data_IF_252624371788
#
_entry.id   IF_252624371788
#
_cell.length_a   1.000
_cell.length_b   1.000
_cell.length_c   1.000
_cell.angle_alpha   90.00
_cell.angle_beta   90.00
_cell.angle_gamma   90.00
#
_symmetry.space_group_name_H-M   'P 1'
#
loop_
_entity.id
_entity.type
_entity.pdbx_description
1 polymer ?
#
# COMPACT_ATOMS: atom_id res chain seq x y z
N UNK A 1 21.67 10.67 -10.48
CA UNK A 1 20.44 11.46 -11.74
C UNK A 1 19.93 12.59 -11.64
N UNK A 2 19.57 13.10 -12.45
CA UNK A 2 18.40 14.26 -12.45
C UNK A 2 16.65 13.81 -11.62
N UNK A 3 16.27 14.98 -10.55
CA UNK A 3 15.35 14.09 -9.96
C UNK A 3 14.17 14.38 -11.27
N UNK A 4 12.96 13.51 -10.81
CA UNK A 4 11.93 13.63 -11.81
C UNK A 4 11.23 14.70 -11.63
N UNK A 5 10.65 15.23 -12.78
CA UNK A 5 9.97 16.95 -12.69
C UNK A 5 8.69 16.70 -11.31
N UNK A 6 8.03 15.71 -11.08
CA UNK A 6 7.09 15.61 -10.17
C UNK A 6 7.42 15.27 -8.74
N UNK A 7 8.84 15.15 -8.75
CA UNK A 7 8.84 14.27 -7.68
C UNK A 7 8.93 15.51 -6.21
N UNK A 8 9.25 16.52 -6.39
CA UNK A 8 9.16 17.33 -5.25
C UNK A 8 7.65 17.50 -4.38
N UNK A 9 7.08 17.43 -6.13
CA UNK A 9 5.48 18.08 -5.95
C UNK A 9 4.44 16.36 -4.84
N UNK A 10 4.66 15.35 -5.31
CA UNK A 10 4.44 14.19 -4.64
C UNK A 10 4.83 14.00 -3.56
N UNK A 11 6.49 14.35 -3.16
CA UNK A 11 6.94 14.54 -1.44
C UNK A 11 5.94 15.25 -0.88
N UNK A 12 5.42 16.55 -1.34
CA UNK A 12 5.16 17.68 -0.68
C UNK A 12 3.35 17.25 -0.42
N UNK A 13 2.62 16.21 -1.44
CA UNK A 13 1.54 16.40 -1.00
C UNK A 13 1.26 15.23 -0.70
N UNK A 14 2.26 14.19 0.00
CA UNK A 14 2.04 12.93 0.80
C UNK A 14 2.64 13.27 1.99
N UNK A 15 2.74 14.65 2.45
CA UNK A 15 2.89 15.15 4.03
C UNK A 15 1.61 15.42 4.64
N UNK A 16 0.27 15.63 4.06
CA UNK A 16 -0.81 15.68 4.33
C UNK A 16 -2.01 14.69 4.16
N UNK A 17 -2.71 14.13 4.96
CA UNK A 17 -3.90 13.43 3.77
C UNK A 17 -4.93 14.54 2.88
N UNK A 18 -5.05 15.47 4.37
CA UNK A 18 -5.71 16.71 2.81
C UNK A 18 -5.03 17.04 1.79
N UNK A 19 -4.17 16.80 0.89
CA UNK A 19 -3.54 17.13 0.14
C UNK A 19 -4.05 18.29 -0.65
N UNK A 20 -3.73 18.78 -1.46
CA UNK A 20 -4.08 20.11 -2.79
C UNK A 20 -4.50 19.29 -3.77
N UNK A 21 -4.69 18.18 -4.43
CA UNK A 21 -5.44 17.23 -5.35
C UNK A 21 -6.67 17.03 -4.07
N UNK A 22 -7.11 16.29 -3.41
CA UNK A 22 -7.79 16.60 -2.72
C UNK A 22 -8.81 17.42 -2.40
N UNK A 23 -8.29 18.69 -1.95
CA UNK A 23 -8.94 20.10 -2.02
C UNK A 23 -9.53 20.47 -3.42
N UNK A 24 -8.61 20.54 -4.77
CA UNK A 24 -8.80 20.64 -5.59
C UNK A 24 -10.37 19.69 -5.95
N UNK A 25 -10.53 18.71 -5.98
CA UNK A 25 -11.36 17.26 -6.35
C UNK A 25 -12.57 17.97 -5.81
N UNK A 26 -13.03 18.36 -4.16
CA UNK A 26 -13.76 19.16 -3.21
C UNK A 26 -14.44 20.10 -3.66
N UNK A 27 -13.09 20.92 -4.45
CA UNK A 27 -13.70 21.77 -4.64
C UNK A 27 -14.28 22.19 -5.93
N UNK A 28 -14.32 20.82 -7.27
CA UNK A 28 -15.05 20.61 -8.03
C UNK A 28 -16.25 19.54 -7.68
N UNK A 29 -16.71 19.50 -6.56
CA UNK A 29 -17.75 19.07 -6.39
C UNK A 29 -18.18 17.52 -6.50
N UNK A 30 -16.89 16.83 -5.97
CA UNK A 30 -16.55 15.62 -5.54
C UNK A 30 -16.44 14.97 -4.06
N UNK A 31 -17.27 14.11 -3.78
CA UNK A 31 -17.02 13.46 -2.59
C UNK A 31 -16.18 12.85 -2.23
N UNK A 32 -15.18 12.90 -0.53
CA UNK A 32 -14.09 11.97 -0.65
C UNK A 32 -14.56 10.78 0.41
N UNK A 33 -13.77 9.61 -0.66
CA UNK A 33 -14.43 8.54 -0.11
C UNK A 33 -13.11 7.91 0.46
N UNK A 34 -12.57 8.22 2.08
CA UNK A 34 -12.09 7.30 2.35
C UNK A 34 -12.10 5.95 3.11
N UNK A 35 -10.80 5.22 3.19
CA UNK A 35 -10.82 3.75 2.77
C UNK A 35 -9.73 3.45 4.37
N UNK A 36 -9.78 2.07 4.75
CA UNK A 36 -8.44 2.17 5.50
C UNK A 36 -7.34 1.00 4.99
N UNK A 37 -8.58 0.34 4.32
CA UNK A 37 -7.64 -1.54 3.49
C UNK A 37 -7.74 -1.68 2.34
N UNK A 38 -6.58 -2.51 1.52
CA UNK A 38 -6.60 -3.08 0.38
C UNK A 38 -7.53 -3.97 -0.05
N UNK A 39 -8.36 -4.42 1.42
CA UNK A 39 -9.56 -5.42 1.16
C UNK A 39 -11.01 -4.51 0.65
N UNK A 40 -11.00 -2.76 1.00
CA UNK A 40 -11.74 -2.16 0.09
C UNK A 40 -11.67 -2.21 -1.52
N UNK A 41 -12.87 -2.65 -2.02
CA UNK A 41 -12.40 -2.51 -3.51
C UNK A 41 -12.66 -1.24 -4.33
N UNK A 42 -10.84 -0.70 -4.38
CA UNK A 42 -10.89 0.58 -4.46
C UNK A 42 -11.66 1.34 -6.19
N UNK A 43 -11.83 0.05 -6.75
CA UNK A 43 -12.29 1.14 -8.14
C UNK A 43 -13.99 1.23 -7.73
N UNK A 44 -14.45 0.83 -6.73
CA UNK A 44 -16.32 1.18 -6.28
C UNK A 44 -16.33 2.66 -5.71
N UNK A 45 -15.24 2.78 -5.03
CA UNK A 45 -14.87 4.71 -4.20
C UNK A 45 -14.32 5.56 -5.37
N UNK A 46 -14.23 5.45 -6.43
CA UNK A 46 -14.34 6.10 -7.84
C UNK A 46 -15.12 6.15 -9.01
N UNK A 47 -16.62 5.92 -8.26
CA UNK A 47 -17.22 6.01 -8.96
C UNK A 47 -17.55 7.72 -9.75
N UNK A 48 -18.23 7.70 -10.93
CA UNK A 48 -18.20 9.45 -11.64
C UNK A 48 -18.93 9.83 -10.12
N UNK A 49 -18.37 11.71 -9.57
CA UNK A 49 -18.52 11.89 -8.51
C UNK A 49 -18.35 12.07 -6.85
N UNK A 50 -17.29 10.97 -6.80
CA UNK A 50 -16.13 10.35 -5.92
C UNK A 50 -15.30 9.75 -5.92
N UNK A 51 -14.52 10.14 -5.23
CA UNK A 51 -12.86 9.41 -5.47
C UNK A 51 -12.47 8.98 -4.05
N UNK A 52 -11.76 8.18 -4.53
CA UNK A 52 -11.02 7.55 -3.20
C UNK A 52 -9.28 8.16 -2.25
N UNK A 53 -9.21 7.92 -1.52
CA UNK A 53 -8.26 8.47 -0.23
C UNK A 53 -8.06 7.09 0.22
N UNK A 54 -6.62 6.70 1.14
CA UNK A 54 -6.54 6.09 1.74
C UNK A 54 -5.72 6.67 2.59
N UNK A 55 -6.31 5.94 4.14
CA UNK A 55 -6.27 6.73 5.32
C UNK A 55 -4.49 6.36 5.62
N UNK A 56 -4.02 7.94 6.21
CA UNK A 56 -2.92 7.76 6.54
C UNK A 56 -2.25 8.55 7.70
N UNK A 57 -1.52 8.66 8.26
CA UNK A 57 -1.04 8.84 9.48
C UNK A 57 0.39 9.49 9.61
N UNK A 58 0.77 10.42 8.24
CA UNK A 58 2.54 10.68 8.10
C UNK A 58 2.43 12.34 9.15
N UNK A 59 3.91 12.06 9.16
CA UNK A 59 4.13 12.67 10.30
C UNK A 59 3.66 13.08 11.91
N UNK A 60 3.04 11.53 12.10
CA UNK A 60 2.73 11.65 14.00
C UNK A 60 3.77 11.79 14.88
N UNK A 61 3.89 12.96 15.28
CA UNK A 61 4.69 12.87 16.55
C UNK A 61 4.58 12.62 17.66
N UNK A 62 3.33 12.36 18.00
CA UNK A 62 3.35 11.59 18.91
C UNK A 62 1.95 10.74 19.00
N UNK A 63 1.99 9.61 19.86
CA UNK A 63 0.50 8.95 19.36
C UNK A 63 0.06 8.19 21.06
N UNK A 64 -0.05 9.81 21.94
CA UNK A 64 -0.41 9.56 23.26
C UNK A 64 -2.15 9.13 23.52
N UNK A 65 -2.80 10.21 22.82
CA UNK A 65 -4.27 9.48 22.43
C UNK A 65 -4.73 8.85 22.07
N UNK A 66 -3.87 8.18 20.83
CA UNK A 66 -4.56 6.80 20.58
C UNK A 66 -4.15 6.06 21.18
N UNK A 67 -2.72 5.98 22.17
CA UNK A 67 -2.27 5.04 23.17
C UNK A 67 -3.64 4.84 24.14
N UNK A 68 -3.93 6.36 24.53
CA UNK A 68 -5.15 5.79 25.68
C UNK A 68 -6.27 5.05 25.16
N UNK A 69 -6.63 5.12 24.19
CA UNK A 69 -8.04 4.97 23.68
C UNK A 69 -7.92 3.45 23.38
N UNK A 70 -6.72 3.01 22.70
CA UNK A 70 -6.52 1.74 22.07
C UNK A 70 -5.35 0.90 23.13
N UNK A 71 -4.60 1.06 23.79
CA UNK A 71 -3.35 1.14 24.94
C UNK A 71 -2.50 0.63 24.00
N UNK A 72 -1.32 0.51 24.75
CA UNK A 72 0.33 0.42 23.98
C UNK A 72 0.64 -0.89 23.56
N UNK A 73 -0.46 -2.03 23.91
CA UNK A 73 0.06 -3.19 23.19
C UNK A 73 -1.01 -3.78 21.70
N UNK A 74 -1.88 -2.44 21.35
CA UNK A 74 -1.98 -2.81 19.70
C UNK A 74 -1.19 -1.87 18.86
N UNK A 75 -1.18 -2.17 17.40
CA UNK A 75 -0.65 -1.63 16.30
C UNK A 75 -0.31 -0.21 16.26
N UNK A 76 0.69 0.02 16.08
CA UNK A 76 1.23 1.88 16.26
C UNK A 76 0.55 2.50 15.02
N UNK A 77 0.66 1.67 14.07
CA UNK A 77 -0.35 2.48 12.69
C UNK A 77 -1.05 2.87 12.73
N UNK A 78 -2.22 1.88 13.72
CA UNK A 78 -3.54 2.18 13.66
C UNK A 78 -4.03 3.19 14.88
N UNK A 79 -2.65 3.24 15.90
CA UNK A 79 -2.87 3.94 16.96
C UNK A 79 -2.46 5.70 16.42
N UNK A 80 -1.69 5.88 15.53
CA UNK A 80 -0.87 7.00 14.99
C UNK A 80 -2.15 7.26 14.31
N UNK A 81 -3.31 6.64 13.26
CA UNK A 81 -4.16 6.80 12.30
C UNK A 81 -5.53 7.67 13.15
N UNK A 82 -5.75 7.02 14.58
CA UNK A 82 -6.76 7.69 15.78
C UNK A 82 -5.93 8.84 16.13
N UNK A 83 -4.72 9.22 16.38
CA UNK A 83 -4.50 10.22 17.03
C UNK A 83 -4.69 11.20 16.08
N UNK A 84 -4.44 11.27 14.37
CA UNK A 84 -4.44 12.23 13.43
C UNK A 84 -5.99 12.53 13.43
N UNK A 85 -6.98 11.12 13.10
CA UNK A 85 -8.46 11.56 13.45
C UNK A 85 -9.24 12.53 14.66
N UNK A 86 -7.96 12.46 15.91
CA UNK A 86 -8.43 13.10 17.35
C UNK A 86 -7.88 14.29 16.80
N UNK A 87 -6.63 14.65 15.85
CA UNK A 87 -6.45 16.10 15.53
C UNK A 87 -7.33 16.58 14.36
N UNK A 88 -8.25 16.08 14.03
CA UNK A 88 -9.14 16.00 12.67
C UNK A 88 -8.27 16.32 11.11
N UNK A 89 -7.33 15.42 11.31
CA UNK A 89 -6.59 15.29 10.29
C UNK A 89 -7.18 14.76 8.94
N UNK A 90 -8.31 14.00 9.33
CA UNK A 90 -9.18 13.42 8.12
C UNK A 90 -10.82 14.45 8.18
N UNK A 91 -10.83 15.76 8.85
CA UNK A 91 -12.11 15.82 8.24
C UNK A 91 -12.90 16.58 6.85
N UNK A 92 -11.70 16.10 5.69
CA UNK A 92 -11.80 15.94 4.41
C UNK A 92 -13.11 14.78 4.20
N UNK A 93 -12.73 14.04 4.75
CA UNK A 93 -13.21 12.99 3.97
C UNK A 93 -15.14 13.14 4.27
N UNK A 94 -15.91 12.50 3.26
CA UNK A 94 -17.08 12.52 3.53
C UNK A 94 -17.75 11.08 3.86
N UNK A 95 -17.10 10.35 4.12
CA UNK A 95 -16.91 9.08 4.78
C UNK A 95 -15.99 8.21 4.63
N UNK A 96 -15.91 6.99 5.75
CA UNK A 96 -14.75 6.13 5.56
C UNK A 96 -15.58 4.51 5.94
N UNK A 97 -15.02 3.80 4.87
CA UNK A 97 -14.74 2.80 4.71
C UNK A 97 -13.73 1.51 5.23
N UNK A 98 -14.07 0.90 6.19
CA UNK A 98 -13.16 0.01 6.80
C UNK A 98 -13.89 -1.47 6.45
N UNK A 99 -13.04 -2.47 6.31
CA UNK A 99 -13.27 -4.20 6.26
C UNK A 99 -13.25 -4.42 7.69
N UNK A 100 -14.08 -5.63 7.87
CA UNK A 100 -13.68 -6.03 8.83
C UNK A 100 -12.51 -7.39 8.69
N UNK A 101 -11.12 -6.93 8.75
CA UNK A 101 -9.81 -7.04 8.07
C UNK A 101 -8.61 -7.47 9.08
N UNK A 102 -9.37 -6.74 10.23
CA UNK A 102 -7.85 -6.65 11.11
C UNK A 102 -8.46 -5.83 12.40
N UNK A 103 -8.31 -6.72 13.57
CA UNK A 103 -9.28 -6.22 14.75
C UNK A 103 -8.53 -4.70 15.52
N UNK A 104 -7.53 -4.81 15.25
CA UNK A 104 -6.40 -3.10 15.10
C UNK A 104 -7.09 -2.20 14.81
N UNK A 105 -7.61 -2.68 13.43
CA UNK A 105 -8.09 -1.47 12.66
C UNK A 105 -9.14 -0.75 12.69
N UNK A 106 -10.19 -2.15 13.07
CA UNK A 106 -11.90 -1.90 13.57
C UNK A 106 -11.54 -1.12 14.93
N UNK A 107 -10.87 -1.24 15.87
CA UNK A 107 -10.68 -0.86 16.78
C UNK A 107 -10.62 0.61 16.36
N UNK A 108 -9.58 1.10 15.77
CA UNK A 108 -9.21 2.79 15.64
C UNK A 108 -10.36 3.09 14.90
N UNK A 109 -11.23 2.61 14.14
CA UNK A 109 -11.90 3.42 13.14
C UNK A 109 -13.45 3.48 14.31
N UNK A 110 -13.83 2.04 15.29
CA UNK A 110 -14.76 2.33 16.21
C UNK A 110 -14.58 3.77 17.39
N UNK A 111 -13.22 3.65 17.52
CA UNK A 111 -12.70 4.73 18.32
C UNK A 111 -13.01 5.82 17.75
N UNK A 112 -12.86 6.16 16.54
CA UNK A 112 -13.28 7.67 15.63
C UNK A 112 -14.65 7.80 15.79
N UNK A 113 -15.46 7.24 15.23
CA UNK A 113 -16.75 7.04 15.08
C UNK A 113 -17.00 7.11 17.05
N UNK A 114 -17.07 6.42 18.21
CA UNK A 114 -17.23 7.17 19.35
C UNK A 114 -16.68 8.19 20.02
N UNK A 115 -15.87 8.53 19.49
CA UNK A 115 -14.96 9.99 19.68
C UNK A 115 -15.52 10.94 19.01
N UNK A 116 -16.63 10.68 18.34
CA UNK A 116 -16.92 11.52 17.18
C UNK A 116 -15.81 12.46 16.73
N UNK A 117 -14.82 12.35 15.84
CA UNK A 117 -14.07 12.67 15.05
C UNK A 117 -13.92 13.25 13.92
N UNK A 118 -15.12 13.26 13.45
CA UNK A 118 -15.35 13.46 12.16
C UNK A 118 -16.84 14.46 12.54
N UNK A 119 -16.73 15.94 12.20
CA UNK A 119 -17.18 17.10 12.41
C UNK A 119 -18.11 17.29 11.18
N UNK A 120 -18.59 16.65 10.30
CA UNK A 120 -19.31 16.96 8.53
C UNK A 120 -20.54 16.23 9.06
N UNK A 121 -21.97 17.15 8.90
CA UNK A 121 -23.53 16.85 8.75
C UNK A 121 -23.56 15.53 8.65
N UNK A 122 -23.01 15.29 6.83
CA UNK A 122 -23.47 14.13 6.22
C UNK A 122 -22.59 12.83 6.32
N UNK A 123 -21.61 13.06 7.03
CA UNK A 123 -20.71 11.64 7.05
C UNK A 123 -21.19 10.28 8.14
N UNK A 124 -20.53 9.90 7.49
CA UNK A 124 -20.87 8.42 7.59
C UNK A 124 -19.29 7.48 7.69
N UNK A 125 -19.93 6.54 8.80
CA UNK A 125 -18.65 4.84 8.60
C UNK A 125 -19.67 4.30 7.97
N UNK A 126 -18.88 3.27 7.41
CA UNK A 126 -19.41 1.70 6.72
C UNK A 126 -18.22 0.77 6.96
N UNK A 127 -18.80 -0.17 7.71
CA UNK A 127 -18.16 -1.20 7.92
C UNK A 127 -18.73 -2.69 7.45
N UNK A 128 -17.64 -3.40 6.91
CA UNK A 128 -18.09 -4.02 5.86
C UNK A 128 -17.37 -5.47 6.16
N UNK A 129 -17.91 -6.42 6.28
CA UNK A 129 -17.73 -8.08 6.50
C UNK A 129 -16.27 -8.66 5.10
N UNK A 130 -15.04 -8.85 5.66
CA UNK A 130 -14.46 -9.53 4.23
C UNK A 130 -14.51 -11.41 4.63
N UNK A 131 -15.13 -12.15 3.61
CA UNK A 131 -14.76 -13.73 3.32
C UNK A 131 -13.35 -14.28 4.22
N UNK A 132 -13.23 -15.37 5.28
CA UNK A 132 -12.33 -15.92 5.01
C UNK A 132 -11.77 -16.53 3.99
N UNK A 133 -12.33 -16.96 3.13
CA UNK A 133 -12.36 -18.33 2.25
C UNK A 133 -12.63 -17.63 1.43
N UNK A 134 -11.51 -18.10 -0.13
CA UNK A 134 -11.83 -17.38 -1.71
C UNK A 134 -13.02 -18.81 -1.88
N UNK A 135 -14.00 -18.96 -1.68
CA UNK A 135 -14.78 -20.06 -2.37
C UNK A 135 -15.89 -19.07 -2.89
N UNK A 136 -16.83 -19.97 -3.47
CA UNK A 136 -18.46 -19.45 -4.10
C UNK A 136 -18.88 -18.82 -2.72
N UNK A 137 -18.85 -19.03 -1.84
CA UNK A 137 -19.81 -18.74 -0.98
C UNK A 137 -19.07 -17.17 0.03
N UNK A 138 -18.18 -17.24 -0.20
CA UNK A 138 -17.15 -16.30 0.53
C UNK A 138 -17.69 -15.06 -0.74
N UNK A 139 -17.28 -15.20 -1.85
CA UNK A 139 -17.41 -14.86 -3.10
C UNK A 139 -19.12 -13.93 -2.89
N UNK A 140 -19.80 -14.69 -2.76
CA UNK A 140 -21.57 -13.89 -2.93
C UNK A 140 -21.40 -13.22 -1.43
N UNK A 141 -21.03 -13.97 -0.24
CA UNK A 141 -21.03 -12.60 0.53
C UNK A 141 -20.12 -11.61 0.11
N UNK A 142 -19.07 -11.62 -0.79
CA UNK A 142 -18.28 -10.46 -0.66
C UNK A 142 -18.98 -9.74 -1.38
N UNK A 143 -19.93 -10.02 -2.57
CA UNK A 143 -20.56 -8.96 -3.31
C UNK A 143 -21.76 -8.72 -2.63
N UNK A 144 -22.26 -9.17 -1.86
CA UNK A 144 -23.45 -8.70 -0.76
C UNK A 144 -23.06 -7.79 -0.50
N UNK A 145 -21.87 -7.61 0.23
CA UNK A 145 -20.82 -6.63 1.36
C UNK A 145 -20.65 -5.74 0.49
N UNK A 146 -20.10 -5.65 -0.53
CA UNK A 146 -19.75 -4.63 -1.61
C UNK A 146 -21.22 -3.49 -2.04
N UNK A 147 -22.20 -4.65 -1.88
CA UNK A 147 -23.37 -3.90 -2.82
C UNK A 147 -23.75 -3.13 -1.46
N UNK A 148 -24.17 -3.59 -0.36
CA UNK A 148 -24.56 -3.18 1.09
C UNK A 148 -23.94 -1.80 1.71
N UNK A 149 -22.70 -2.11 1.70
CA UNK A 149 -21.83 -0.93 2.70
C UNK A 149 -20.76 -0.55 2.24
N UNK A 150 -21.07 0.00 0.37
CA UNK A 150 -20.08 0.80 -0.47
C UNK A 150 -21.14 1.05 -1.50
N UNK A 151 -21.48 0.46 -2.42
CA UNK A 151 -22.43 1.11 -3.33
C UNK A 151 -24.03 1.87 -2.41
N UNK A 152 -24.74 0.91 -1.92
CA UNK A 152 -25.95 1.59 -1.76
C UNK A 152 -25.58 2.88 -0.62
N UNK A 153 -24.72 2.88 0.38
CA UNK A 153 -24.43 4.05 0.81
C UNK A 153 -24.05 5.18 0.04
N UNK A 154 -23.27 5.09 -0.69
CA UNK A 154 -23.02 5.82 -1.98
C UNK A 154 -23.92 6.51 -2.74
N UNK A 155 -25.31 5.74 -2.95
CA UNK A 155 -25.87 5.91 -3.52
C UNK A 155 -27.14 6.89 -2.66
N UNK A 156 -27.41 6.52 -1.45
CA UNK A 156 -28.49 6.97 -0.66
C UNK A 156 -27.58 8.03 -0.42
N UNK A 157 -26.88 8.67 0.36
CA UNK A 157 -26.04 9.71 0.96
C UNK A 157 -25.83 10.55 -0.03
N UNK A 158 -24.88 10.45 -1.14
CA UNK A 158 -24.76 11.36 -2.24
C UNK A 158 -25.21 11.50 -3.29
N UNK A 159 -25.81 10.61 -4.01
CA UNK A 159 -26.52 10.38 -4.77
C UNK A 159 -25.63 9.67 -5.97
N UNK A 160 -25.04 9.22 -6.20
CA UNK A 160 -24.11 8.45 -6.76
C UNK A 160 -24.47 7.79 -7.73
N UNK A 161 -24.19 7.10 -8.50
CA UNK A 161 -25.02 6.20 -10.16
C UNK A 161 -23.72 5.33 -9.79
N UNK A 162 -24.39 3.81 -9.18
CA UNK A 162 -23.91 2.75 -8.81
C UNK A 162 -23.71 1.72 -9.74
N UNK A 163 -24.80 1.70 -11.62
CA UNK A 163 -25.00 1.18 -11.97
C UNK A 163 -23.52 0.31 -12.79
N UNK A 164 -23.58 -1.16 -13.23
CA UNK A 164 -22.76 -1.57 -13.87
C UNK A 164 -21.77 -0.85 -15.16
N UNK A 165 -22.41 -0.02 -15.62
CA UNK A 165 -22.02 1.15 -16.42
C UNK A 165 -21.35 2.27 -15.79
N UNK A 166 -21.24 2.45 -14.83
CA UNK A 166 -20.92 3.22 -13.78
C UNK A 166 -19.38 2.46 -12.85
N UNK A 167 -19.87 1.31 -12.74
CA UNK A 167 -18.68 0.98 -12.34
C UNK A 167 -17.23 0.62 -13.22
N UNK A 168 -18.38 -0.20 -14.51
CA UNK A 168 -17.16 -0.43 -15.34
C UNK A 168 -16.40 0.85 -15.70
N UNK A 169 -16.83 2.20 -15.90
CA UNK A 169 -16.02 3.07 -16.05
C UNK A 169 -14.98 3.56 -15.38
N UNK A 170 -15.15 2.99 -13.60
CA UNK A 170 -14.26 3.44 -12.78
C UNK A 170 -13.46 2.38 -12.58
N UNK A 171 -13.56 1.06 -13.17
CA UNK A 171 -12.46 0.38 -13.36
C UNK A 171 -11.36 0.60 -14.32
N UNK A 172 -12.02 1.50 -15.41
CA UNK A 172 -10.99 1.86 -17.19
C UNK A 172 -10.07 2.36 -16.25
N UNK A 173 -10.53 3.44 -15.34
CA UNK A 173 -9.67 4.65 -14.43
C UNK A 173 -8.55 4.16 -13.91
N UNK A 174 -9.29 3.00 -12.70
CA UNK A 174 -8.15 2.03 -11.85
C UNK A 174 -7.23 1.41 -13.00
N UNK A 175 -7.96 0.63 -14.38
CA UNK A 175 -6.67 0.05 -14.79
C UNK A 175 -5.45 0.75 -15.47
N UNK A 176 -6.01 2.25 -15.76
CA UNK A 176 -5.27 3.23 -16.56
C UNK A 176 -3.74 3.04 -15.64
N UNK A 177 -4.39 3.75 -13.87
CA UNK A 177 -3.65 3.90 -12.83
C UNK A 177 -2.50 3.08 -12.44
N UNK A 178 -3.31 1.43 -13.08
CA UNK A 178 -2.79 0.35 -12.83
C UNK A 178 -1.46 0.01 -13.65
N UNK A 179 -1.69 -0.07 -14.61
CA UNK A 179 -0.54 0.07 -15.91
C UNK A 179 0.26 0.92 -15.55
N UNK A 180 0.02 2.39 -15.69
CA UNK A 180 1.27 3.51 -14.96
C UNK A 180 1.86 3.03 -14.29
N UNK A 181 1.68 2.76 -12.87
CA UNK A 181 2.57 2.08 -11.84
C UNK A 181 3.21 0.95 -11.74
N UNK A 182 2.46 0.64 -12.90
CA UNK A 182 3.36 -1.00 -13.16
C UNK A 182 4.46 -0.77 -14.23
N UNK A 183 3.95 0.20 -14.68
CA UNK A 183 5.09 0.27 -16.33
C UNK A 183 6.68 1.28 -15.86
N UNK A 184 5.85 2.10 -14.97
CA UNK A 184 7.17 2.94 -13.86
C UNK A 184 7.91 1.90 -13.17
N UNK A 185 7.06 1.11 -12.63
CA UNK A 185 7.72 0.16 -11.83
C UNK A 185 8.80 -0.71 -12.04
N UNK A 186 8.15 -1.11 -13.33
CA UNK A 186 9.35 -1.88 -14.66
C UNK A 186 10.91 -1.59 -14.59
N UNK A 187 11.10 -0.23 -14.69
CA UNK A 187 12.34 0.61 -14.30
C UNK A 187 13.50 0.07 -13.44
N UNK A 188 12.57 -0.49 -12.11
CA UNK A 188 13.21 -0.61 -11.22
C UNK A 188 14.13 -2.74 -11.72
N UNK A 189 13.45 -2.68 -12.54
CA UNK A 189 14.56 -4.43 -13.20
C UNK A 189 15.83 -4.18 -13.96
N UNK A 190 15.80 -3.09 -14.63
CA UNK A 190 16.99 -2.28 -14.77
C UNK A 190 18.50 -3.41 -13.80
N UNK A 191 19.37 -3.16 -14.89
CA UNK A 191 20.61 -3.56 -13.92
C UNK A 191 21.17 -2.10 -13.17
N UNK A 192 21.26 -1.12 -14.16
CA UNK A 192 21.49 0.58 -13.60
C UNK A 192 19.94 1.11 -13.74
N UNK A 193 18.89 0.87 -12.91
CA UNK A 193 17.94 1.74 -12.69
C UNK A 193 17.92 3.24 -13.21
N UNK A 194 16.83 3.78 -13.52
CA UNK A 194 16.48 5.27 -14.21
C UNK A 194 15.75 5.23 -13.04
N UNK A 195 15.32 4.91 -11.92
CA UNK A 195 14.55 5.35 -10.67
C UNK A 195 14.70 4.39 -9.63
N UNK A 196 14.95 5.33 -8.41
CA UNK A 196 15.04 4.89 -7.13
C UNK A 196 13.58 3.78 -6.78
N UNK A 197 14.09 3.15 -5.69
CA UNK A 197 13.33 3.07 -4.67
C UNK A 197 11.94 3.75 -4.10
N UNK A 198 13.38 4.89 -3.47
CA UNK A 198 12.37 5.57 -2.90
C UNK A 198 11.76 6.73 -4.17
N UNK A 199 12.05 7.07 -5.16
CA UNK A 199 11.17 7.33 -6.07
C UNK A 199 10.10 7.02 -6.46
N UNK A 200 10.16 5.73 -6.87
CA UNK A 200 8.72 4.64 -6.77
C UNK A 200 7.80 4.69 -5.56
N UNK A 201 8.65 4.42 -4.65
CA UNK A 201 7.65 4.83 -3.19
C UNK A 201 6.71 6.05 -3.46
N UNK A 202 7.53 6.91 -3.33
CA UNK A 202 6.09 8.18 -3.40
C UNK A 202 5.24 8.08 -4.99
N UNK A 203 6.24 7.69 -6.03
CA UNK A 203 4.54 7.63 -7.04
C UNK A 203 4.02 6.65 -6.34
N UNK A 204 4.03 5.29 -6.11
CA UNK A 204 3.02 4.55 -5.39
C UNK A 204 2.17 5.19 -4.33
N UNK A 205 2.80 5.40 -3.66
CA UNK A 205 2.17 6.08 -2.18
C UNK A 205 0.76 7.79 -2.37
N UNK A 206 1.05 8.27 -3.71
CA UNK A 206 0.48 9.72 -4.02
C UNK A 206 -0.62 9.11 -4.69
N UNK A 207 -0.35 7.35 -5.60
CA UNK A 207 -1.43 6.75 -6.09
C UNK A 207 -2.62 6.44 -5.15
N UNK A 208 -2.68 6.29 -3.85
CA UNK A 208 -3.32 6.34 -2.60
C UNK A 208 -3.88 7.04 -2.42
N UNK A 209 -2.88 8.26 -2.34
CA UNK A 209 -3.56 9.07 -1.20
C UNK A 209 -4.24 10.22 -2.41
N UNK A 210 -4.25 10.40 -3.33
CA UNK A 210 -4.83 11.55 -4.37
C UNK A 210 -5.71 10.78 -5.02
N UNK A 211 -6.92 12.11 -5.66
CA UNK A 211 -7.86 11.57 -7.31
C UNK A 211 -6.78 11.23 -7.93
N UNK A 212 -7.37 10.05 -8.59
CA UNK A 212 -7.06 9.79 -9.74
C UNK A 212 -6.77 10.16 -11.00
N UNK A 213 -7.80 10.82 -11.55
CA UNK A 213 -7.93 11.54 -12.57
C UNK A 213 -6.97 13.05 -12.71
N UNK A 214 -7.12 13.23 -11.52
CA UNK A 214 -5.81 14.22 -11.39
C UNK A 214 -4.20 13.95 -11.24
N UNK A 215 -4.03 12.70 -11.00
CA UNK A 215 -2.86 12.38 -10.86
C UNK A 215 -2.33 11.68 -12.18
N UNK A 216 -3.33 10.80 -12.70
CA UNK A 216 -3.25 10.00 -13.98
C UNK A 216 -2.27 10.72 -15.16
N UNK A 217 -2.76 12.03 -15.32
CA UNK A 217 -1.65 13.33 -16.48
C UNK A 217 -0.11 13.11 -15.93
N UNK A 218 -0.38 13.21 -14.32
CA UNK A 218 1.47 13.67 -13.76
C UNK A 218 2.19 12.36 -14.18
N UNK A 219 1.44 11.48 -13.85
CA UNK A 219 2.04 10.04 -13.92
C UNK A 219 2.26 9.53 -15.64
N UNK A 220 1.43 10.05 -16.38
CA UNK A 220 2.12 9.40 -17.82
C UNK A 220 3.06 10.35 -17.93
N UNK A 221 3.12 11.62 -17.78
CA UNK A 221 4.63 12.22 -18.03
C UNK A 221 5.90 12.07 -17.75
N UNK A 222 5.11 11.21 -15.97
CA UNK A 222 6.69 10.90 -15.55
C UNK A 222 7.06 9.92 -16.21
N UNK A 223 6.04 8.57 -16.69
CA UNK A 223 7.02 7.73 -17.41
C UNK A 223 7.27 8.02 -18.86
N UNK A 224 6.93 8.71 -19.76
CA UNK A 224 7.69 9.91 -20.40
C UNK A 224 9.05 9.98 -20.33
N UNK A 225 9.23 10.71 -19.06
CA UNK A 225 10.45 11.11 -18.87
C UNK A 225 11.46 10.24 -18.08
N UNK A 226 11.00 9.08 -17.93
CA UNK A 226 11.57 7.72 -17.69
C UNK A 226 11.94 7.19 -18.78
N UNK A 227 11.47 7.34 -19.79
CA UNK A 227 12.02 6.30 -21.57
C UNK A 227 12.89 7.02 -21.13
N UNK A 228 13.29 8.43 -21.47
CA UNK A 228 14.59 9.25 -21.82
C UNK A 228 15.66 9.37 -20.66
N UNK A 229 15.67 9.33 -19.50
CA UNK A 229 16.18 9.70 -18.16
C UNK A 229 17.70 8.69 -17.77
N UNK A 230 18.13 9.30 -17.86
CA UNK A 230 20.29 8.56 -17.99
C UNK A 230 19.73 8.09 -16.74
N UNK A 231 20.26 7.01 -16.60
CA UNK A 231 20.25 6.49 -15.04
C UNK A 231 21.81 7.18 -14.64
N UNK A 232 22.46 6.65 -13.36
CA UNK A 232 23.75 7.18 -12.81
C UNK A 232 25.05 6.05 -13.18
N UNK A 233 26.20 6.98 -13.88
CA UNK A 233 27.22 6.48 -14.68
C UNK A 233 27.33 4.88 -13.90
N UNK A 234 26.65 4.66 -12.63
CA UNK A 234 27.15 3.56 -12.09
C UNK A 234 25.91 3.00 -10.72
N UNK A 235 25.62 2.40 -10.41
CA UNK A 235 24.82 2.03 -9.81
C UNK A 235 25.23 2.58 -8.14
N UNK A 236 24.66 2.71 -7.55
CA UNK A 236 24.53 3.84 -6.11
C UNK A 236 24.57 3.13 -4.90
N UNK A 237 24.24 1.48 -4.75
CA UNK A 237 24.21 0.67 -4.06
C UNK A 237 24.70 -0.99 -4.25
N UNK A 238 24.93 -1.27 -3.12
CA UNK A 238 25.34 -2.91 -2.49
C UNK A 238 24.58 -3.96 -3.20
N UNK A 239 23.42 -3.98 -2.57
CA UNK A 239 22.77 -5.11 -2.65
C UNK A 239 21.30 -4.35 -3.27
N UNK A 240 20.41 -5.28 -3.85
CA UNK A 240 19.01 -5.28 -4.09
C UNK A 240 18.63 -6.23 -3.82
N UNK A 241 17.13 -5.20 -2.92
CA UNK A 241 16.47 -6.15 -2.06
C UNK A 241 15.00 -5.86 -2.13
N UNK A 242 14.38 -6.74 -1.80
CA UNK A 242 12.97 -6.53 -2.20
C UNK A 242 12.19 -6.58 -0.83
N UNK A 243 11.63 -5.49 0.10
CA UNK A 243 10.87 -5.22 0.96
C UNK A 243 9.32 -5.77 1.12
N UNK A 244 9.23 -6.47 1.75
CA UNK A 244 8.21 -6.84 2.26
C UNK A 244 7.63 -6.81 3.93
N UNK A 245 6.47 -6.97 3.92
CA UNK A 245 5.18 -6.49 5.23
C UNK A 245 4.52 -6.20 5.24
N UNK A 246 4.59 -5.12 6.54
CA UNK A 246 2.91 -5.00 7.13
C UNK A 246 2.74 -3.31 6.58
N UNK A 247 2.02 -2.20 7.16
CA UNK A 247 2.41 -0.91 6.23
C UNK A 247 3.79 0.11 6.89
N UNK A 248 3.48 0.23 5.54
CA UNK A 248 4.45 1.11 4.80
C UNK A 248 3.97 2.37 4.31
N UNK A 249 3.03 3.45 4.63
CA UNK A 249 2.59 4.51 4.50
C UNK A 249 3.04 5.57 4.45
N UNK A 250 4.31 5.84 4.66
CA UNK A 250 5.52 6.80 4.42
C UNK A 250 6.40 7.07 4.14
N UNK A 251 7.34 7.75 3.55
CA UNK A 251 8.50 7.31 2.60
C UNK A 251 10.26 7.01 3.30
N UNK A 252 9.96 7.20 4.79
CA UNK A 252 11.34 7.18 5.48
C UNK A 252 11.68 5.40 5.94
N UNK A 253 10.78 4.64 5.73
CA UNK A 253 11.56 3.12 5.32
C UNK A 253 12.23 3.02 4.59
N UNK A 254 11.43 3.34 3.00
CA UNK A 254 12.18 3.15 2.06
C UNK A 254 13.76 4.01 1.90
N UNK A 255 13.65 5.25 2.47
CA UNK A 255 14.52 5.77 2.35
C UNK A 255 15.84 5.59 3.47
N UNK A 256 15.46 5.35 4.39
CA UNK A 256 16.69 4.66 5.33
C UNK A 256 16.76 3.48 5.01
N UNK A 257 16.39 2.58 3.74
CA UNK A 257 16.81 1.22 3.40
C UNK A 257 17.95 1.67 2.45
N UNK A 258 17.57 2.62 1.73
CA UNK A 258 18.44 3.22 0.37
C UNK A 258 19.84 3.91 0.72
N UNK A 259 19.54 4.47 1.74
CA UNK A 259 20.35 5.65 2.19
C UNK A 259 21.55 4.51 3.43
N UNK A 260 21.07 3.37 3.23
CA UNK A 260 22.08 2.16 3.96
C UNK A 260 23.09 1.25 2.98
N UNK A 261 22.90 1.75 1.62
CA UNK A 261 23.37 1.34 0.41
C UNK A 261 22.54 -0.15 -0.02
N UNK A 262 21.44 -0.22 0.55
CA UNK A 262 20.46 -1.04 -0.61
C UNK A 262 19.70 -0.31 -1.69
N UNK A 263 19.00 -1.16 -2.35
CA UNK A 263 18.29 -0.72 -3.97
C UNK A 263 16.62 -1.30 -3.46
N UNK A 264 15.71 -0.70 -3.03
CA UNK A 264 14.61 -1.28 -2.88
C UNK A 264 14.00 -1.87 -4.22
N UNK A 265 14.36 -2.64 -4.80
CA UNK A 265 13.79 -3.48 -5.88
C UNK A 265 12.34 -3.42 -6.49
N UNK A 266 11.78 -3.92 -5.55
CA UNK A 266 10.06 -4.51 -5.63
C UNK A 266 10.25 -4.21 -4.17
N UNK A 267 8.32 -3.95 -3.92
CA UNK A 267 7.90 -4.19 -2.42
C UNK A 267 6.60 -5.37 -2.38
N UNK A 268 6.63 -5.75 -1.50
CA UNK A 268 5.21 -6.55 -1.02
C UNK A 268 5.08 -6.21 0.51
N UNK A 269 4.19 -4.78 0.59
CA UNK A 269 3.28 -4.78 1.75
C UNK A 269 2.09 -3.78 1.26
N UNK A 270 1.19 -3.72 2.60
CA UNK A 270 -0.24 -3.17 2.59
C UNK A 270 -0.41 -2.00 1.89
N UNK A 271 0.65 -1.15 1.83
CA UNK A 271 0.52 0.10 0.83
C UNK A 271 1.05 -0.17 -0.48
N UNK A 272 1.89 -1.30 -0.50
CA UNK A 272 2.87 -1.83 -1.99
C UNK A 272 2.16 -1.56 -3.13
N UNK A 273 2.92 -2.02 -3.89
CA UNK A 273 2.38 -1.72 -5.50
C UNK A 273 2.08 -2.89 -5.78
N UNK A 274 2.57 -4.55 -5.18
CA UNK A 274 1.92 -5.61 -5.40
C UNK A 274 1.53 -6.22 -4.45
N UNK A 275 0.68 -7.04 -4.30
CA UNK A 275 -0.45 -6.99 -5.80
C UNK A 275 -1.59 -5.94 -5.67
N UNK A 276 -1.43 -4.59 -5.23
CA UNK A 276 -3.02 -3.72 -5.03
C UNK A 276 -3.01 -3.32 -6.73
N UNK A 277 -1.88 -3.24 -6.94
CA UNK A 277 -1.79 -2.25 -8.86
C UNK A 277 -1.81 -3.46 -9.53
N UNK A 278 -2.89 -4.55 -9.95
CA UNK A 278 -3.11 -5.59 -10.99
C UNK A 278 -4.35 -4.95 -11.70
N UNK A 279 -4.32 -5.15 -12.56
CA UNK A 279 -5.64 -4.08 -13.59
C UNK A 279 -6.69 -5.24 -13.42
N UNK A 280 -7.64 -4.79 -13.39
CA UNK A 280 -8.87 -5.65 -13.34
C UNK A 280 -9.44 -5.81 -15.01
N UNK A 281 -9.26 -7.15 -15.24
CA UNK A 281 -9.84 -7.64 -16.52
C UNK A 281 -11.18 -8.01 -15.93
N UNK A 282 -11.98 -7.08 -16.99
CA UNK A 282 -13.84 -7.65 -17.11
C UNK A 282 -14.36 -8.09 -18.56
N UNK A 283 -15.40 -8.97 -18.13
CA UNK A 283 -15.82 -9.65 -19.23
C UNK A 283 -17.73 -8.93 -19.48
N UNK A 284 -18.02 -9.75 -20.70
CA UNK A 284 -19.66 -8.85 -20.56
C UNK A 284 -20.30 -9.62 -20.44
N UNK A 285 -20.19 -10.84 -20.30
CA UNK A 285 -21.17 -12.65 -19.32
C UNK A 285 -21.66 -11.72 -17.88
N UNK A 286 -21.04 -11.78 -17.27
CA UNK A 286 -21.27 -10.94 -15.92
C UNK A 286 -21.41 -9.88 -15.11
N UNK A 287 -21.64 -9.28 -14.14
CA UNK A 287 -21.55 -8.25 -13.72
C UNK A 287 -20.40 -7.61 -13.14
N UNK A 288 -20.01 -6.18 -13.54
CA UNK A 288 -18.71 -6.02 -13.43
C UNK A 288 -18.16 -5.98 -11.35
N UNK A 289 -19.69 -6.11 -10.97
CA UNK A 289 -19.11 -5.93 -9.11
C UNK A 289 -18.68 -7.30 -9.14
N UNK A 290 -19.39 -8.54 -9.02
CA UNK A 290 -19.21 -10.14 -9.35
C UNK A 290 -17.67 -10.41 -9.23
N UNK A 291 -17.56 -9.69 -10.77
CA UNK A 291 -16.16 -9.75 -11.45
C UNK A 291 -14.70 -9.33 -10.46
N UNK A 292 -15.02 -7.75 -9.78
CA UNK A 292 -14.31 -6.98 -8.83
C UNK A 292 -13.76 -7.88 -7.75
N UNK A 293 -15.26 -8.00 -6.71
CA UNK A 293 -15.09 -8.96 -5.77
C UNK A 293 -14.12 -10.35 -5.82
N UNK A 294 -14.28 -11.08 -7.31
CA UNK A 294 -13.60 -12.15 -7.27
C UNK A 294 -12.49 -12.33 -7.31
N UNK A 295 -11.83 -11.06 -7.90
CA UNK A 295 -10.01 -10.76 -8.16
C UNK A 295 -9.38 -10.31 -7.12
N UNK A 296 -10.55 -9.35 -6.33
CA UNK A 296 -9.94 -8.91 -4.69
C UNK A 296 -9.50 -9.99 -4.15
N UNK A 297 -10.68 -10.85 -4.06
CA UNK A 297 -10.33 -11.98 -3.33
C UNK A 297 -9.44 -13.24 -3.48
N UNK A 298 -9.43 -13.33 -5.06
CA UNK A 298 -8.39 -14.35 -5.29
C UNK A 298 -6.84 -13.79 -5.37
N UNK A 299 -6.90 -12.48 -5.42
CA UNK A 299 -5.23 -11.98 -5.44
C UNK A 299 -5.11 -11.00 -3.62
N UNK A 300 -5.90 -11.14 -2.85
CA UNK A 300 -5.55 -10.68 -1.83
C UNK A 300 -4.62 -11.87 -1.17
N UNK A 301 -3.13 -10.59 -0.65
CA UNK A 301 -2.34 -11.85 0.12
C UNK A 301 -2.06 -11.00 1.72
N UNK A 302 -3.51 -10.62 2.29
CA UNK A 302 -3.05 -10.45 3.74
C UNK A 302 -3.02 -11.41 4.38
N UNK A 303 -2.25 -11.97 5.18
CA UNK A 303 -1.63 -12.76 6.38
C UNK A 303 -2.98 -12.94 7.31
N UNK A 304 -4.16 -12.15 7.12
CA UNK A 304 -5.39 -12.44 7.57
C UNK A 304 -5.83 -14.10 7.04
N UNK A 305 -5.51 -14.19 5.53
CA UNK A 305 -6.08 -15.12 4.97
C UNK A 305 -4.68 -16.66 5.34
N UNK A 306 -4.90 -17.10 6.32
CA UNK A 306 -4.81 -18.39 6.94
C UNK A 306 -4.81 -19.80 6.52
N UNK A 307 -5.33 -20.02 4.86
CA UNK A 307 -5.69 -21.02 4.59
C UNK A 307 -4.23 -21.70 3.67
N UNK A 308 -3.78 -22.50 4.01
CA UNK A 308 -2.48 -23.05 3.07
C UNK A 308 -2.05 -23.08 1.40
N UNK A 309 -2.96 -22.73 0.26
CA UNK A 309 -3.01 -22.23 -0.50
C UNK A 309 -2.76 -21.00 -0.33
N UNK A 310 -3.37 -20.08 0.15
CA UNK A 310 -2.86 -18.71 0.37
C UNK A 310 -1.71 -18.04 1.40
N UNK A 311 -1.03 -18.95 2.40
CA UNK A 311 0.24 -18.99 2.89
C UNK A 311 1.02 -19.25 2.03
N UNK A 312 1.18 -20.51 1.16
CA UNK A 312 1.97 -21.07 0.03
C UNK A 312 2.30 -19.80 -0.86
N UNK A 313 1.08 -19.09 -1.22
CA UNK A 313 1.37 -18.49 -2.36
C UNK A 313 1.75 -16.98 -2.14
N UNK A 314 1.76 -16.23 -0.87
CA UNK A 314 2.67 -15.09 -0.60
C UNK A 314 3.78 -15.47 -0.61
N UNK A 315 4.58 -16.49 0.05
CA UNK A 315 5.88 -17.11 0.24
C UNK A 315 6.23 -17.26 -1.65
N UNK A 316 5.55 -17.58 -2.28
CA UNK A 316 6.07 -18.03 -3.65
C UNK A 316 6.03 -16.87 -4.31
N UNK A 317 4.89 -16.08 -4.19
CA UNK A 317 4.98 -14.48 -4.81
C UNK A 317 6.31 -13.78 -4.50
N UNK A 318 6.39 -13.62 -2.86
CA UNK A 318 7.48 -12.86 -2.56
C UNK A 318 9.39 -13.42 -3.46
N UNK A 319 9.05 -14.99 -3.30
CA UNK A 319 10.18 -15.63 -4.24
C UNK A 319 10.32 -15.18 -5.78
N UNK A 320 8.82 -15.39 -6.55
CA UNK A 320 8.65 -14.03 -7.70
C UNK A 320 9.13 -13.42 -7.84
N UNK A 321 8.85 -11.79 -7.29
CA UNK A 321 9.11 -10.90 -7.19
C UNK A 321 10.93 -10.62 -6.88
N UNK A 322 11.37 -11.58 -5.98
CA UNK A 322 12.97 -11.40 -5.37
C UNK A 322 13.26 -12.01 -7.48
N UNK A 323 13.11 -13.30 -8.36
CA UNK A 323 14.17 -12.97 -9.26
C UNK A 323 13.43 -12.32 -10.36
N UNK A 324 12.41 -11.76 -10.49
CA UNK A 324 11.89 -10.97 -11.52
C UNK A 324 12.42 -9.75 -11.61
N UNK A 325 13.26 -9.20 -10.17
CA UNK A 325 13.83 -8.19 -9.63
C UNK A 325 15.18 -8.08 -9.60
N UNK A 326 15.81 -9.21 -9.72
CA UNK A 326 17.13 -9.87 -9.39
C UNK A 326 17.43 -9.59 -8.16
N UNK A 327 17.00 -9.84 -6.80
CA UNK A 327 17.03 -9.54 -5.37
C UNK A 327 18.17 -10.33 -5.35
N UNK A 328 18.78 -9.32 -4.18
CA UNK A 328 20.26 -10.40 -3.74
C UNK A 328 20.02 -10.62 -2.30
N UNK A 329 18.85 -10.38 -1.34
CA UNK A 329 17.95 -10.25 -0.08
C UNK A 329 16.86 -9.50 -0.25
N UNK A 330 15.71 -10.10 0.96
CA UNK A 330 14.90 -9.58 1.59
C UNK A 330 14.51 -8.92 2.87
N UNK A 331 14.31 -7.58 3.36
CA UNK A 331 14.00 -7.26 4.36
C UNK A 331 12.44 -7.29 4.41
N UNK A 332 12.50 -8.57 5.55
CA UNK A 332 10.69 -8.68 6.20
C UNK A 332 10.89 -7.88 7.71
N UNK A 333 10.01 -6.59 7.20
CA UNK A 333 9.35 -5.91 7.94
C UNK A 333 7.81 -6.20 8.68
N UNK A 334 7.97 -5.89 10.00
CA UNK A 334 6.83 -5.77 10.81
C UNK A 334 6.97 -4.25 11.78
N UNK A 335 5.63 -3.70 11.46
CA UNK A 335 4.82 -2.63 12.31
C UNK A 335 4.70 -3.42 13.94
N UNK A 336 5.16 -2.90 14.69
CA UNK A 336 4.79 -3.27 16.42
C UNK A 336 3.50 -3.09 16.54
N UNK A 337 3.23 -4.69 17.23
CA UNK A 337 1.88 -5.14 17.29
C UNK A 337 1.24 -5.45 16.20
N UNK A 338 1.57 -5.55 15.03
CA UNK A 338 0.93 -5.96 13.91
C UNK A 338 0.78 -7.32 14.27
N UNK A 339 -0.39 -8.00 14.45
CA UNK A 339 -0.51 -9.63 14.69
C UNK A 339 -0.22 -10.13 13.63
N UNK A 340 -1.14 -9.98 12.65
CA UNK A 340 -1.14 -10.78 11.08
C UNK A 340 0.14 -10.88 10.62
N UNK A 341 0.96 -9.80 10.51
CA UNK A 341 1.86 -9.64 10.00
C UNK A 341 3.48 -10.78 10.88
N UNK A 342 3.08 -10.33 12.27
CA UNK A 342 3.89 -11.33 13.00
C UNK A 342 4.08 -12.40 12.77
N UNK A 343 3.14 -13.44 12.47
CA UNK A 343 3.04 -14.30 12.24
C UNK A 343 3.71 -14.86 10.84
N UNK A 344 3.07 -14.08 9.80
CA UNK A 344 3.89 -14.67 8.49
C UNK A 344 5.15 -14.08 8.35
N UNK A 345 5.78 -13.23 9.00
CA UNK A 345 7.49 -12.69 9.20
C UNK A 345 8.05 -13.70 9.56
N UNK A 346 7.29 -14.16 10.94
CA UNK A 346 8.18 -15.49 11.21
C UNK A 346 8.34 -16.72 10.16
N UNK A 347 6.94 -17.17 10.03
CA UNK A 347 7.41 -18.21 9.17
C UNK A 347 7.95 -18.07 7.47
N UNK A 348 7.43 -17.08 7.41
CA UNK A 348 8.01 -15.86 5.68
C UNK A 348 9.58 -16.45 5.83
N UNK A 349 9.88 -15.41 7.04
CA UNK A 349 11.75 -15.47 7.35
C UNK A 349 12.19 -16.82 6.65
N UNK A 350 12.29 -17.51 7.55
CA UNK A 350 12.24 -19.03 7.30
C UNK A 350 11.79 -19.78 6.10
N UNK A 351 11.31 -19.85 5.49
CA UNK A 351 10.87 -20.17 4.32
C UNK A 351 11.65 -19.85 3.45
N UNK A 352 11.77 -18.31 3.16
CA UNK A 352 12.20 -17.63 2.17
C UNK A 352 14.22 -17.92 2.51
N UNK A 353 14.11 -18.22 3.57
CA UNK A 353 15.92 -17.98 3.56
C UNK A 353 16.16 -20.40 3.25
N UNK A 354 15.41 -20.86 4.03
CA UNK A 354 15.92 -22.19 4.21
C UNK A 354 15.51 -22.96 3.15
N UNK A 355 14.45 -22.74 2.50
CA UNK A 355 13.86 -23.10 1.15
C UNK A 355 14.32 -22.22 -0.08
N UNK A 356 14.06 -21.14 -0.04
CA UNK A 356 14.59 -20.30 -1.33
C UNK A 356 16.15 -19.71 -0.93
N UNK A 357 16.67 -19.83 -0.64
CA UNK A 357 18.05 -19.77 -0.41
C UNK A 357 18.62 -18.13 -0.28
N UNK A 358 17.23 -16.99 0.11
CA UNK A 358 17.77 -15.71 0.13
C UNK A 358 17.90 -15.35 1.42
N UNK A 359 19.25 -14.26 1.67
CA UNK A 359 19.37 -13.72 3.15
C UNK A 359 17.90 -13.11 3.04
N UNK A 360 18.13 -13.17 4.28
CA UNK A 360 16.75 -12.29 4.88
C UNK A 360 16.87 -11.81 6.20
N UNK A 361 16.57 -10.08 6.18
CA UNK A 361 16.91 -9.20 7.23
C UNK A 361 15.15 -9.30 8.17
N UNK A 362 14.88 -9.89 9.30
CA UNK A 362 13.82 -9.70 9.79
C UNK A 362 13.47 -8.86 10.76
N UNK A 363 12.83 -7.36 10.40
CA UNK A 363 12.73 -6.56 11.45
C UNK A 363 11.22 -6.56 12.51
N UNK A 364 11.02 -5.88 13.63
CA UNK A 364 10.26 -5.46 13.80
C UNK A 364 10.32 -3.89 14.15
N UNK A 365 9.42 -2.81 13.84
CA UNK A 365 10.32 -1.72 14.06
C UNK A 365 9.00 -0.72 14.62
N UNK A 366 9.32 0.31 15.16
CA UNK A 366 8.05 1.07 15.32
C UNK A 366 7.16 1.85 13.81
N UNK A 367 6.59 2.47 14.50
CA UNK A 367 5.66 3.15 13.04
C UNK A 367 6.50 4.43 12.79
N UNK A 368 6.93 5.12 13.42
CA UNK A 368 7.65 6.33 13.10
C UNK A 368 9.48 5.87 12.88
N UNK A 369 9.84 5.59 11.46
CA UNK A 369 11.40 5.27 11.29
C UNK A 369 12.05 6.25 11.45
N UNK A 370 12.17 7.24 11.37
CA UNK A 370 13.35 8.47 10.82
C UNK A 370 14.29 8.56 11.48
N UNK A 371 13.56 8.35 12.88
CA UNK A 371 15.28 8.69 13.85
C UNK A 371 15.67 7.05 14.58
N UNK A 372 15.26 5.82 13.89
CA UNK A 372 15.94 4.69 14.08
C UNK A 372 17.36 4.03 13.74
N UNK A 373 18.20 4.58 14.22
CA UNK A 373 19.22 4.65 14.52
C UNK A 373 19.86 3.07 14.21
N UNK A 374 19.06 2.41 15.38
CA UNK A 374 19.27 0.77 15.51
C UNK A 374 18.71 0.08 14.18
N UNK A 375 17.93 0.58 13.79
CA UNK A 375 17.34 0.13 12.58
C UNK A 375 18.42 -0.06 11.34
N UNK A 376 18.80 1.79 10.68
CA UNK A 376 19.56 1.49 10.20
C UNK A 376 21.09 1.06 10.56
N UNK A 377 21.28 0.65 11.35
CA UNK A 377 22.64 -0.42 11.83
C UNK A 377 22.69 -1.64 11.32
N UNK A 378 21.04 -1.88 11.55
CA UNK A 378 20.52 -3.46 11.18
C UNK A 378 20.76 -3.73 9.67
N UNK A 379 20.04 -2.59 9.18
CA UNK A 379 19.73 -2.78 7.39
C UNK A 379 21.75 -2.42 6.84
N UNK A 380 22.57 -1.65 7.64
CA UNK A 380 23.74 -1.59 7.36
C UNK A 380 24.37 -2.27 7.13
N UNK A 381 24.34 -3.67 7.93
CA UNK A 381 25.20 -4.95 8.70
C UNK A 381 24.65 -5.99 7.41
N UNK A 382 23.26 -5.55 7.23
CA UNK A 382 22.90 -6.81 6.16
C UNK A 382 23.26 -6.65 4.66
N UNK A 383 23.12 -5.32 4.20
CA UNK A 383 23.77 -5.05 3.19
C UNK A 383 25.46 -5.49 3.03
N UNK A 384 26.65 -4.94 3.83
CA UNK A 384 27.73 -5.38 3.99
C UNK A 384 27.76 -7.04 4.11
N UNK A 385 26.45 -7.95 4.63
CA UNK A 385 26.84 -9.29 4.77
C UNK A 385 26.88 -10.15 3.25
N UNK A 386 26.06 -9.06 2.60
CA UNK A 386 25.20 -9.13 1.04
C UNK A 386 26.81 -9.20 0.45
N UNK A 387 27.39 -8.00 0.50
CA UNK A 387 28.24 -7.84 -0.09
C UNK A 387 29.66 -8.55 -0.30
N UNK A 388 29.84 -8.78 0.59
CA UNK A 388 31.23 -9.55 1.41
C UNK A 388 30.89 -10.95 0.62
N UNK A 389 29.62 -12.03 0.69
CA UNK A 389 29.24 -12.35 0.21
C UNK A 389 29.28 -13.29 -1.67
N UNK A 390 28.95 -11.80 -2.09
CA UNK A 390 29.11 -11.31 -3.43
C UNK A 390 30.78 -11.65 -3.74
N UNK A 391 31.56 -10.84 -3.13
CA UNK A 391 33.30 -10.81 -3.27
C UNK A 391 33.71 -12.35 -3.16
N UNK A 392 32.97 -12.97 -2.70
CA UNK A 392 33.67 -14.09 -1.88
C UNK A 392 33.13 -15.18 -3.13
N UNK A 393 31.92 -14.83 -3.57
CA UNK A 393 31.19 -16.03 -4.72
C UNK A 393 31.68 -15.83 -5.78
N UNK A 394 32.24 -14.37 -6.51
CA UNK A 394 33.45 -13.89 -7.38
C UNK A 394 34.62 -14.91 -7.68
N UNK A 395 35.12 -14.57 -6.56
CA UNK A 395 36.67 -15.14 -6.19
C UNK A 395 36.79 -16.55 -6.12
N UNK A 396 35.20 -17.79 -6.12
CA UNK A 396 35.69 -18.94 -6.46
C UNK A 396 35.50 -19.44 -7.62
N UNK A 397 34.91 -18.67 -8.53
CA UNK A 397 34.39 -18.72 -9.85
C UNK A 397 35.85 -18.06 -11.08
N UNK A 398 36.73 -17.95 -10.30
CA UNK A 398 38.06 -17.46 -11.34
C UNK A 398 38.92 -18.28 -10.57
#
# INVERSE_FOLDING_TARGET
MKDLKYLYDFERLLQEANNDLVRQAQAEGKYCAAYTCENVPEPLLNLPGVFSARLRAPRTGSMEMGTYYMTSFLCEYSRALLERAIEGGYNFADCIFTPDGCSMMNRCVENMELLKTMEKEHFFYSYMEIPMKADGNGLNLYVLQCKNHILTPLQEHFGIDVSDAAIRKAVEEHNRLCRLIREIGDYRKEENPRITGYEYHIINLISYAAPKYLLIPMLEETLEELKTRQPDPKPKFWARVVLVGSEVDDIDMVKLVEESGAYVCADRFCYGSFPGRDPIELTDDEDALTQICRQYMNRAQCPRYMNMPKMLGRRAYVNQLAKDYKADGIIYEQVKFCDPWAYERMVGTQVLRDEYGYPVLSVDRPYAVGSSGQLRTRVQAFVESMEIKKIQGGAARG
#
